data_IF_138341148683
#
_entry.id   IF_138341148683
#
_cell.length_a   1.000
_cell.length_b   1.000
_cell.length_c   1.000
_cell.angle_alpha   90.00
_cell.angle_beta   90.00
_cell.angle_gamma   90.00
#
_symmetry.space_group_name_H-M   'P 1'
#
loop_
_entity.id
_entity.type
_entity.pdbx_description
1 polymer ?
#
# COMPACT_ATOMS: atom_id res chain seq x y z
N UNK A 1 -3.15 -11.53 -71.63
CA UNK A 1 -3.28 -11.72 -69.94
C UNK A 1 -1.86 -11.52 -69.27
N UNK A 2 -0.70 -12.01 -69.36
CA UNK A 2 0.49 -12.19 -68.57
C UNK A 2 1.40 -10.89 -67.59
N UNK A 3 1.05 -9.58 -68.63
CA UNK A 3 1.51 -8.33 -68.11
C UNK A 3 0.61 -8.20 -67.29
N UNK A 4 -0.65 -8.47 -67.17
CA UNK A 4 -1.49 -7.92 -65.68
C UNK A 4 -1.48 -8.60 -64.75
N UNK A 5 -0.73 -9.85 -64.96
CA UNK A 5 -0.82 -10.62 -63.39
C UNK A 5 0.42 -10.74 -62.86
N UNK A 6 1.71 -10.26 -63.59
CA UNK A 6 2.64 -9.53 -63.52
C UNK A 6 3.26 -8.32 -62.71
N UNK A 7 1.92 -7.60 -62.95
CA UNK A 7 1.63 -5.71 -62.71
C UNK A 7 1.04 -6.08 -61.03
N UNK A 8 0.15 -7.33 -60.87
CA UNK A 8 -0.44 -7.20 -59.86
C UNK A 8 -0.09 -7.61 -58.18
N UNK A 9 0.82 -8.71 -59.17
CA UNK A 9 2.13 -9.71 -58.28
C UNK A 9 3.13 -8.44 -57.80
N UNK A 10 3.61 -7.84 -58.53
CA UNK A 10 4.66 -6.43 -58.15
C UNK A 10 4.20 -5.53 -57.00
N UNK A 11 2.53 -5.22 -57.31
CA UNK A 11 2.12 -4.15 -56.48
C UNK A 11 1.43 -4.69 -55.15
N UNK A 12 1.06 -5.99 -54.80
CA UNK A 12 1.01 -7.00 -53.71
C UNK A 12 2.24 -7.11 -52.77
N UNK A 13 3.28 -7.35 -53.72
CA UNK A 13 4.84 -7.44 -53.26
C UNK A 13 5.19 -5.89 -52.52
N UNK A 14 4.99 -4.74 -53.15
CA UNK A 14 5.22 -3.65 -52.46
C UNK A 14 4.05 -2.59 -52.12
N UNK A 15 3.07 -3.42 -51.73
CA UNK A 15 2.46 -3.32 -50.35
C UNK A 15 2.45 -4.12 -49.12
N UNK A 16 2.67 -5.10 -49.27
CA UNK A 16 3.93 -5.98 -48.17
C UNK A 16 4.88 -5.80 -47.32
N UNK A 17 5.65 -4.62 -48.29
CA UNK A 17 7.06 -4.17 -47.84
C UNK A 17 6.57 -2.85 -47.05
N UNK A 18 6.08 -2.56 -47.75
CA UNK A 18 5.50 -1.25 -46.97
C UNK A 18 4.78 -1.12 -45.51
N UNK A 19 3.57 -2.42 -45.82
CA UNK A 19 3.02 -2.48 -44.39
C UNK A 19 4.24 -2.79 -43.00
N UNK A 20 5.42 -3.85 -43.39
CA UNK A 20 6.91 -3.84 -43.24
C UNK A 20 7.29 -3.00 -42.47
N UNK A 21 7.83 -2.12 -42.81
CA UNK A 21 8.45 -1.06 -43.08
C UNK A 21 7.61 -0.18 -41.95
N UNK A 22 6.57 0.30 -42.39
CA UNK A 22 5.39 0.99 -41.21
C UNK A 22 5.43 0.24 -40.23
N UNK A 23 5.43 -1.53 -39.65
CA UNK A 23 5.20 -1.58 -38.79
C UNK A 23 6.53 -1.67 -37.52
N UNK A 24 7.47 -2.05 -38.42
CA UNK A 24 8.63 -1.92 -37.95
C UNK A 24 9.16 -0.42 -37.16
N UNK A 25 8.98 0.46 -38.25
CA UNK A 25 9.54 2.21 -37.38
C UNK A 25 8.33 2.16 -36.26
N UNK A 26 6.83 1.49 -36.18
CA UNK A 26 6.06 1.63 -35.51
C UNK A 26 6.36 1.16 -33.83
N UNK A 27 7.35 -0.27 -34.25
CA UNK A 27 7.88 -0.96 -32.90
C UNK A 27 8.70 -0.55 -32.75
N UNK A 28 9.65 -0.11 -33.34
CA UNK A 28 11.02 0.81 -32.95
C UNK A 28 10.67 2.50 -32.48
N UNK A 29 9.78 3.28 -32.34
CA UNK A 29 9.01 4.10 -31.84
C UNK A 29 8.33 3.61 -30.48
N UNK A 30 7.71 2.73 -30.32
CA UNK A 30 7.38 1.94 -28.94
C UNK A 30 8.36 1.45 -28.10
N UNK A 31 9.68 1.24 -28.48
CA UNK A 31 10.60 0.65 -27.84
C UNK A 31 11.20 1.79 -27.33
N UNK A 32 11.35 2.53 -28.04
CA UNK A 32 12.26 3.92 -28.12
C UNK A 32 11.40 4.71 -26.45
N UNK A 33 10.18 4.92 -26.96
CA UNK A 33 9.33 5.16 -25.72
C UNK A 33 9.33 4.69 -24.58
N UNK A 34 9.68 3.45 -24.76
CA UNK A 34 10.10 2.33 -23.13
C UNK A 34 11.46 2.70 -22.70
N UNK A 35 12.41 3.15 -23.49
CA UNK A 35 13.62 3.51 -23.21
C UNK A 35 13.52 4.96 -22.95
N UNK A 36 12.69 6.05 -23.31
CA UNK A 36 12.41 7.14 -22.49
C UNK A 36 11.66 6.92 -21.37
N UNK A 37 11.16 6.63 -21.24
CA UNK A 37 10.42 6.14 -20.05
C UNK A 37 11.32 5.46 -18.71
N UNK A 38 12.08 4.76 -19.03
CA UNK A 38 12.91 3.77 -18.32
C UNK A 38 13.80 5.08 -17.66
N UNK A 39 14.37 5.67 -18.45
CA UNK A 39 15.23 6.60 -18.48
C UNK A 39 14.90 7.90 -17.56
N UNK A 40 13.80 8.61 -17.60
CA UNK A 40 12.59 9.31 -16.95
C UNK A 40 12.61 8.84 -15.59
N UNK A 41 12.28 7.94 -15.48
CA UNK A 41 11.70 7.26 -14.21
C UNK A 41 13.00 6.91 -13.17
N UNK A 42 14.35 6.88 -13.82
CA UNK A 42 15.43 7.07 -13.38
C UNK A 42 15.79 8.58 -12.45
N UNK A 43 15.49 9.42 -13.30
CA UNK A 43 15.80 10.96 -12.92
C UNK A 43 14.79 10.58 -11.91
N UNK A 44 13.42 10.68 -11.98
CA UNK A 44 12.42 10.71 -10.93
C UNK A 44 13.04 9.83 -9.45
N UNK A 45 13.75 9.02 -9.86
CA UNK A 45 14.13 7.85 -8.50
C UNK A 45 14.88 8.75 -7.87
N UNK A 46 16.15 9.30 -8.46
CA UNK A 46 16.97 10.21 -7.88
C UNK A 46 17.56 11.25 -7.59
N UNK A 47 16.01 11.76 -7.80
CA UNK A 47 15.39 12.93 -7.45
C UNK A 47 14.13 12.80 -6.34
N UNK A 48 13.39 11.75 -5.81
CA UNK A 48 12.99 11.62 -4.65
C UNK A 48 13.80 10.80 -3.74
N UNK A 49 14.78 10.38 -4.42
CA UNK A 49 16.23 10.35 -3.27
C UNK A 49 17.05 11.39 -2.11
N UNK A 50 16.82 12.60 -3.44
CA UNK A 50 17.13 13.90 -3.17
C UNK A 50 15.98 14.65 -2.17
N UNK A 51 15.11 14.69 -3.06
CA UNK A 51 13.96 14.98 -1.65
C UNK A 51 13.85 14.18 -0.19
N UNK A 52 13.79 13.27 -0.12
CA UNK A 52 13.94 12.49 1.17
C UNK A 52 15.25 12.63 2.04
N UNK A 53 16.22 12.84 1.38
CA UNK A 53 17.59 13.78 2.38
C UNK A 53 17.34 15.11 2.40
N UNK A 54 16.54 15.81 1.83
CA UNK A 54 16.31 17.08 2.32
C UNK A 54 15.09 17.12 3.27
N UNK A 55 14.58 15.98 3.42
CA UNK A 55 12.66 15.95 4.49
C UNK A 55 13.75 15.11 5.35
N UNK A 56 14.40 14.44 5.90
CA UNK A 56 15.47 13.88 6.95
C UNK A 56 16.49 15.57 7.79
N UNK A 57 17.08 15.86 6.49
CA UNK A 57 17.94 17.47 7.31
C UNK A 57 16.80 18.47 8.06
N UNK A 58 15.43 18.41 7.25
CA UNK A 58 14.50 19.19 7.76
C UNK A 58 13.56 19.17 8.92
N UNK A 59 13.40 17.32 9.25
CA UNK A 59 12.40 16.98 10.23
C UNK A 59 13.73 16.81 11.74
N UNK A 60 15.28 16.33 11.41
CA UNK A 60 16.46 16.77 12.12
C UNK A 60 16.59 17.99 13.06
N UNK A 61 16.29 18.58 12.33
CA UNK A 61 16.28 20.47 12.42
C UNK A 61 14.96 21.09 12.81
N UNK A 62 14.10 19.79 13.23
CA UNK A 62 13.13 20.51 13.43
C UNK A 62 11.96 21.17 12.82
N UNK A 63 13.00 21.59 11.37
CA UNK A 63 12.50 22.88 10.37
C UNK A 63 10.77 22.72 10.30
N UNK A 64 10.07 22.49 10.89
CA UNK A 64 8.40 21.96 10.66
C UNK A 64 7.90 22.50 11.78
N UNK A 65 8.43 22.70 12.79
CA UNK A 65 7.75 23.55 13.71
C UNK A 65 7.67 24.83 14.21
N UNK A 66 6.84 25.24 13.72
CA UNK A 66 5.60 26.07 13.62
C UNK A 66 4.23 26.23 14.56
N UNK A 67 3.85 27.28 14.41
CA UNK A 67 2.18 27.07 15.26
C UNK A 67 1.41 26.36 14.85
N UNK A 68 0.75 25.56 15.12
CA UNK A 68 -0.79 24.64 14.50
C UNK A 68 0.00 23.60 13.91
N UNK A 69 1.87 23.33 13.62
CA UNK A 69 2.20 21.66 13.10
C UNK A 69 2.62 20.87 13.91
N UNK A 70 2.05 20.26 14.09
CA UNK A 70 2.42 18.79 14.85
C UNK A 70 3.05 17.92 14.49
N UNK A 71 3.92 18.16 13.04
CA UNK A 71 4.84 17.12 12.86
C UNK A 71 5.08 17.35 11.50
N UNK A 72 6.81 16.93 10.87
CA UNK A 72 6.85 17.34 9.45
C UNK A 72 6.25 16.92 8.61
N UNK A 73 5.74 15.26 8.93
CA UNK A 73 4.35 14.64 7.91
C UNK A 73 3.75 15.55 7.81
N UNK A 74 2.74 16.33 8.65
CA UNK A 74 1.83 17.67 8.72
C UNK A 74 2.88 18.79 7.93
N UNK A 75 3.49 19.27 8.03
CA UNK A 75 3.93 19.94 7.32
C UNK A 75 4.29 19.57 5.59
N UNK A 76 4.73 18.65 5.58
CA UNK A 76 4.51 18.44 4.25
C UNK A 76 3.05 18.14 3.71
N UNK A 77 2.43 17.81 4.08
CA UNK A 77 0.85 17.48 3.94
C UNK A 77 0.39 18.73 3.19
N UNK A 78 0.74 19.94 4.48
CA UNK A 78 0.42 20.92 4.17
C UNK A 78 0.81 22.50 2.96
N UNK A 79 2.55 22.07 2.92
CA UNK A 79 3.20 22.74 2.29
C UNK A 79 3.22 22.17 1.05
N UNK A 80 3.30 20.76 0.85
CA UNK A 80 3.67 19.84 -0.63
C UNK A 80 2.71 19.32 -1.11
N UNK A 81 1.33 19.40 -0.49
CA UNK A 81 -0.14 18.97 -0.73
C UNK A 81 -0.09 17.36 -0.67
N UNK A 82 1.19 16.61 0.07
CA UNK A 82 1.32 15.17 -0.04
C UNK A 82 0.17 14.84 1.10
N UNK A 83 -0.82 13.88 0.37
CA UNK A 83 -1.58 13.13 1.53
C UNK A 83 -0.83 12.65 2.63
N UNK A 84 -1.61 12.70 3.91
CA UNK A 84 -1.12 12.27 5.20
C UNK A 84 -0.27 10.93 5.52
N UNK A 85 -0.73 10.08 4.88
CA UNK A 85 -0.12 8.85 4.83
C UNK A 85 1.15 8.95 4.17
N UNK A 86 1.05 9.18 3.27
CA UNK A 86 2.60 9.25 1.83
C UNK A 86 3.17 10.12 2.68
N UNK A 87 2.65 11.61 3.30
CA UNK A 87 4.06 12.36 4.22
C UNK A 87 4.63 11.47 5.04
N UNK A 88 3.78 10.70 5.99
CA UNK A 88 4.40 10.00 7.22
C UNK A 88 5.34 9.09 6.40
N UNK A 89 4.81 8.04 5.39
CA UNK A 89 5.51 7.08 5.28
C UNK A 89 7.14 7.84 4.48
N UNK A 90 7.02 8.76 3.72
CA UNK A 90 8.42 9.93 3.08
C UNK A 90 9.39 9.78 4.76
N UNK A 91 8.78 10.83 5.45
CA UNK A 91 9.61 10.56 6.66
C UNK A 91 9.56 9.81 7.17
N UNK A 92 9.26 8.56 7.46
CA UNK A 92 9.95 7.02 7.61
C UNK A 92 11.26 6.28 7.15
N UNK A 93 10.87 6.46 5.96
CA UNK A 93 12.15 6.28 4.63
C UNK A 93 12.80 7.19 4.85
N UNK A 94 12.61 8.57 4.64
CA UNK A 94 14.16 9.36 4.82
C UNK A 94 15.16 9.17 5.91
N UNK A 95 14.13 8.26 6.85
CA UNK A 95 14.97 8.27 8.93
C UNK A 95 15.84 6.85 8.17
N UNK A 96 15.20 5.64 7.60
CA UNK A 96 15.61 4.54 8.00
C UNK A 96 16.99 4.69 6.79
N UNK A 97 16.71 5.26 5.61
CA UNK A 97 18.40 5.43 4.78
C UNK A 97 19.48 6.29 5.15
N UNK A 98 19.03 6.90 6.37
CA UNK A 98 20.61 7.31 7.12
C UNK A 98 21.31 6.00 7.45
N UNK A 99 21.12 5.65 7.58
CA UNK A 99 21.46 3.82 8.46
C UNK A 99 21.65 2.81 7.60
N UNK A 100 21.56 3.23 5.85
CA UNK A 100 21.37 2.31 5.01
C UNK A 100 22.69 2.37 3.57
N UNK A 101 23.66 2.28 3.87
CA UNK A 101 24.78 2.83 2.96
C UNK A 101 24.28 2.55 1.22
N UNK A 102 24.06 1.09 1.48
CA UNK A 102 24.09 0.60 0.06
C UNK A 102 23.01 0.82 -0.47
N UNK A 103 21.68 0.60 -0.19
CA UNK A 103 20.32 0.70 -0.52
C UNK A 103 20.44 2.50 -0.86
N UNK A 104 20.67 3.06 0.11
CA UNK A 104 21.07 4.89 0.05
C UNK A 104 21.66 5.27 -1.47
N UNK A 105 22.58 4.66 -1.74
CA UNK A 105 24.17 4.90 -2.99
C UNK A 105 23.07 4.21 -4.05
N UNK A 106 22.80 3.35 -4.12
CA UNK A 106 21.87 2.46 -5.35
C UNK A 106 20.64 3.40 -5.63
N UNK A 107 19.88 3.99 -4.79
CA UNK A 107 18.57 4.86 -4.93
C UNK A 107 19.14 6.33 -5.76
N UNK A 108 20.26 6.32 -4.81
CA UNK A 108 21.21 8.22 -5.24
C UNK A 108 21.20 8.15 -6.78
N UNK A 109 21.50 6.50 -7.20
CA UNK A 109 21.83 6.49 -8.60
C UNK A 109 20.73 6.32 -9.36
N UNK A 110 19.72 6.22 -8.92
CA UNK A 110 18.34 6.16 -9.49
C UNK A 110 18.17 4.58 -10.02
N UNK A 111 18.93 3.61 -9.53
CA UNK A 111 18.71 2.33 -9.85
C UNK A 111 17.48 1.24 -8.83
N UNK A 112 17.22 2.35 -8.38
CA UNK A 112 15.96 1.62 -7.12
C UNK A 112 14.74 2.38 -7.44
N UNK A 113 13.62 1.85 -7.51
CA UNK A 113 12.17 2.66 -7.33
C UNK A 113 11.76 2.88 -5.91
N UNK A 114 11.06 3.97 -5.85
CA UNK A 114 10.86 4.50 -4.26
C UNK A 114 9.66 3.23 -3.53
N UNK A 115 9.33 2.72 -4.49
CA UNK A 115 8.27 1.26 -4.53
C UNK A 115 9.39 0.42 -3.28
N UNK A 116 10.71 -0.39 -4.14
CA UNK A 116 11.05 -1.31 -3.27
C UNK A 116 12.41 -0.82 -2.56
N UNK A 117 12.37 0.77 -2.13
CA UNK A 117 13.09 1.12 -0.95
C UNK A 117 11.85 1.50 0.12
N UNK A 118 11.37 1.86 -0.40
CA UNK A 118 9.60 2.00 0.96
C UNK A 118 9.92 0.38 1.59
N UNK A 119 9.81 -0.60 0.90
CA UNK A 119 9.21 -1.46 1.14
C UNK A 119 10.75 -2.32 2.11
N UNK A 120 11.80 -2.01 1.45
CA UNK A 120 12.84 -3.02 1.59
C UNK A 120 13.32 -2.32 3.33
N UNK A 121 13.44 -1.30 3.36
CA UNK A 121 13.74 -0.02 4.50
C UNK A 121 12.58 -0.58 5.83
N UNK A 122 11.76 -1.51 5.37
CA UNK A 122 11.08 -2.20 6.68
C UNK A 122 11.31 -3.32 7.59
N UNK A 123 12.94 -3.64 6.97
CA UNK A 123 13.54 -5.46 7.79
C UNK A 123 15.16 -5.11 7.25
N UNK A 124 15.09 -3.53 6.82
CA UNK A 124 16.77 -4.14 6.31
C UNK A 124 17.35 -3.12 7.30
N UNK A 125 18.65 -3.64 7.57
CA UNK A 125 19.96 -3.21 8.67
C UNK A 125 20.94 -3.55 7.83
N UNK A 126 21.77 -3.34 8.21
CA UNK A 126 23.85 -3.10 7.56
C UNK A 126 24.25 -4.63 7.19
N UNK A 127 23.32 -5.53 7.46
CA UNK A 127 23.69 -6.68 7.71
C UNK A 127 23.15 -7.24 6.28
N UNK A 128 21.79 -7.00 6.14
CA UNK A 128 21.11 -7.71 5.36
C UNK A 128 20.63 -6.73 4.32
N UNK A 129 21.61 -5.40 3.40
CA UNK A 129 21.17 -4.77 2.97
C UNK A 129 21.83 -5.48 1.18
N UNK A 130 22.75 -6.20 1.15
CA UNK A 130 23.43 -6.48 -0.06
C UNK A 130 22.23 -7.83 -0.36
N UNK A 131 22.06 -8.39 0.69
CA UNK A 131 20.63 -9.78 -0.16
C UNK A 131 19.47 -8.84 -0.46
N UNK A 132 18.86 -7.73 0.11
CA UNK A 132 17.43 -7.08 -0.20
C UNK A 132 18.15 -6.55 -1.62
N UNK A 133 19.12 -5.87 -1.74
CA UNK A 133 19.82 -5.29 -3.37
C UNK A 133 19.69 -6.48 -4.24
N UNK A 134 20.60 -7.31 -4.05
CA UNK A 134 20.49 -8.61 -4.87
C UNK A 134 18.75 -8.73 -5.41
N UNK A 135 17.96 -9.27 -4.31
CA UNK A 135 16.64 -9.40 -4.67
C UNK A 135 16.39 -8.11 -5.42
N UNK A 136 16.12 -7.07 -5.42
CA UNK A 136 16.01 -5.52 -5.96
C UNK A 136 16.62 -5.48 -7.16
N UNK A 137 17.38 -5.86 -7.51
CA UNK A 137 18.14 -5.60 -8.95
C UNK A 137 17.70 -6.66 -9.93
N UNK A 138 17.23 -7.77 -9.24
CA UNK A 138 16.77 -8.87 -10.02
C UNK A 138 15.02 -9.44 -10.18
N UNK A 139 14.29 -8.31 -9.23
CA UNK A 139 13.28 -8.33 -9.06
C UNK A 139 12.10 -7.30 -9.20
N UNK A 140 11.23 -7.61 -9.74
CA UNK A 140 9.73 -6.79 -9.56
C UNK A 140 9.56 -6.06 -7.97
N UNK A 141 8.79 -4.67 -7.99
CA UNK A 141 8.46 -4.32 -6.60
C UNK A 141 7.64 -5.35 -5.25
N UNK A 142 6.37 -6.32 -6.61
CA UNK A 142 6.23 -7.62 -5.88
C UNK A 142 6.86 -8.04 -4.92
N UNK A 143 8.06 -8.55 -6.02
CA UNK A 143 8.90 -9.77 -5.20
C UNK A 143 9.29 -9.24 -3.70
N UNK A 144 9.89 -7.73 -3.84
CA UNK A 144 10.55 -7.22 -2.88
C UNK A 144 9.27 -6.80 -1.72
N UNK A 145 8.13 -7.00 -2.18
CA UNK A 145 7.48 -6.39 -1.07
C UNK A 145 6.67 -7.86 -0.84
N UNK A 146 6.67 -8.97 -1.50
CA UNK A 146 6.43 -9.66 -0.75
C UNK A 146 7.40 -11.10 0.29
N UNK A 147 8.89 -10.82 -0.25
CA UNK A 147 9.67 -10.89 0.77
C UNK A 147 9.75 -10.35 2.15
N UNK A 148 9.01 -9.08 2.09
CA UNK A 148 9.57 -8.15 3.10
C UNK A 148 8.17 -8.98 4.02
N UNK A 149 7.36 -9.15 3.22
CA UNK A 149 5.60 -9.72 4.19
C UNK A 149 6.17 -10.94 4.49
N UNK A 150 6.96 -11.94 4.07
CA UNK A 150 7.21 -13.07 4.46
C UNK A 150 8.52 -13.37 5.94
N UNK A 151 9.46 -11.91 5.57
CA UNK A 151 10.16 -11.99 6.63
C UNK A 151 9.49 -11.33 7.94
N UNK A 152 8.63 -10.48 7.70
CA UNK A 152 7.98 -9.68 8.98
C UNK A 152 7.23 -11.06 9.25
N UNK A 153 6.56 -11.84 8.95
CA UNK A 153 6.14 -12.60 9.42
C UNK A 153 6.59 -14.16 10.27
N UNK A 154 7.97 -14.13 9.11
CA UNK A 154 8.76 -15.17 9.80
C UNK A 154 9.16 -14.58 11.67
N UNK A 155 9.72 -13.28 11.95
CA UNK A 155 10.22 -12.21 12.55
C UNK A 155 9.25 -12.62 13.41
N UNK A 156 7.97 -12.06 13.14
CA UNK A 156 6.74 -12.54 13.96
C UNK A 156 6.50 -13.88 15.20
N UNK A 157 6.81 -14.73 14.19
CA UNK A 157 6.87 -16.30 14.56
C UNK A 157 8.03 -17.07 15.06
N UNK A 158 8.97 -16.69 15.00
CA UNK A 158 10.54 -16.67 15.89
C UNK A 158 10.57 -15.98 17.09
N UNK A 159 10.01 -14.58 17.45
CA UNK A 159 10.05 -14.10 18.47
C UNK A 159 8.64 -14.55 20.10
N UNK A 160 9.61 -15.99 20.05
CA UNK A 160 8.83 -16.00 21.74
C UNK A 160 8.34 -15.18 22.34
N UNK A 161 8.80 -13.91 22.52
CA UNK A 161 8.31 -12.86 23.57
C UNK A 161 7.03 -11.92 22.67
N UNK A 162 6.62 -12.74 21.63
CA UNK A 162 5.43 -11.98 20.52
C UNK A 162 4.43 -11.93 21.62
N UNK A 163 4.27 -13.02 22.34
CA UNK A 163 2.79 -13.29 23.48
C UNK A 163 3.23 -12.03 24.47
N UNK A 164 4.10 -11.57 25.29
CA UNK A 164 4.65 -10.34 25.76
C UNK A 164 4.44 -9.16 25.37
N UNK A 165 4.54 -8.83 23.82
CA UNK A 165 4.61 -7.69 23.63
C UNK A 165 2.93 -7.53 22.81
N UNK A 166 2.53 -8.41 22.83
CA UNK A 166 0.31 -8.60 22.32
C UNK A 166 0.01 -8.32 23.47
N UNK A 167 0.40 -8.57 24.68
CA UNK A 167 0.01 -7.91 26.16
C UNK A 167 0.58 -6.77 26.01
N UNK A 168 1.55 -6.56 25.81
CA UNK A 168 2.39 -4.87 26.61
C UNK A 168 1.55 -4.01 25.24
N UNK A 169 1.63 -4.11 23.82
CA UNK A 169 1.17 -3.24 23.03
C UNK A 169 -0.42 -3.34 23.16
N UNK A 170 -1.16 -3.49 23.66
CA UNK A 170 -2.43 -3.39 23.91
C UNK A 170 -2.56 -2.06 23.98
N UNK A 171 -3.87 -1.47 22.98
CA UNK A 171 -4.82 -0.23 22.98
C UNK A 171 -5.90 -0.48 22.91
N UNK A 172 -6.53 0.20 23.55
CA UNK A 172 -7.92 0.93 23.07
C UNK A 172 -8.25 2.67 22.94
N UNK A 173 -8.15 3.27 22.10
CA UNK A 173 -8.33 4.64 21.56
C UNK A 173 -9.57 4.69 21.09
N UNK A 174 -10.53 5.30 21.90
CA UNK A 174 -11.56 6.15 21.34
C UNK A 174 -11.90 7.68 21.16
N UNK A 175 -12.29 7.77 20.06
CA UNK A 175 -12.21 9.70 19.90
C UNK A 175 -14.08 10.03 19.33
N UNK A 176 -14.68 10.83 19.48
CA UNK A 176 -15.72 11.45 19.10
C UNK A 176 -15.43 12.02 17.56
N UNK A 177 -15.47 11.98 16.19
CA UNK A 177 -15.53 12.67 15.16
C UNK A 177 -16.34 14.42 14.91
N UNK A 178 -16.01 15.16 14.06
CA UNK A 178 -16.88 16.19 13.75
C UNK A 178 -18.28 15.82 13.76
N UNK A 179 -18.41 14.64 13.10
CA UNK A 179 -20.25 14.18 12.89
C UNK A 179 -20.79 14.27 14.66
N UNK A 180 -19.88 13.61 15.22
CA UNK A 180 -20.50 12.96 16.25
C UNK A 180 -20.54 11.79 17.02
N UNK A 181 -19.76 11.03 15.88
CA UNK A 181 -19.88 9.60 15.72
C UNK A 181 -18.81 8.71 16.13
N UNK A 182 -18.80 7.88 17.60
CA UNK A 182 -17.85 7.24 18.27
C UNK A 182 -17.18 6.15 17.51
N UNK A 183 -15.78 6.71 17.07
CA UNK A 183 -14.56 6.27 16.96
C UNK A 183 -14.28 5.36 17.84
N UNK A 184 -13.94 3.85 17.72
CA UNK A 184 -12.65 2.83 18.15
C UNK A 184 -11.41 2.25 17.82
N UNK A 185 -10.50 2.12 17.92
CA UNK A 185 -9.82 1.67 17.50
C UNK A 185 -8.54 1.18 18.49
N UNK A 186 -8.84 -0.37 18.28
CA UNK A 186 -8.40 -1.27 19.48
C UNK A 186 -6.97 -2.40 18.79
N UNK A 187 -6.00 -2.59 19.72
CA UNK A 187 -4.97 -3.41 19.34
C UNK A 187 -5.25 -5.03 20.29
N UNK A 188 -5.49 -5.79 20.42
CA UNK A 188 -5.67 -6.78 21.58
C UNK A 188 -4.88 -7.81 21.05
N UNK A 189 -4.37 -8.45 22.49
CA UNK A 189 -3.86 -9.64 21.90
C UNK A 189 -4.64 -10.85 21.22
N UNK A 190 -4.51 -12.03 20.96
CA UNK A 190 -4.75 -12.58 19.84
C UNK A 190 -6.52 -13.59 20.58
N UNK A 191 -5.52 -14.11 22.07
CA UNK A 191 -6.90 -15.00 22.39
C UNK A 191 -8.42 -13.51 23.18
N UNK A 192 -8.02 -12.26 23.41
CA UNK A 192 -9.04 -11.32 24.03
C UNK A 192 -9.28 -10.63 22.48
N UNK A 193 -9.29 -10.62 21.50
CA UNK A 193 -9.66 -10.82 19.90
C UNK A 193 -10.60 -11.22 19.35
N UNK A 194 -10.13 -12.74 19.55
CA UNK A 194 -10.83 -13.86 18.90
C UNK A 194 -12.42 -13.63 19.69
N UNK A 195 -12.38 -13.68 21.52
CA UNK A 195 -13.26 -13.27 22.09
C UNK A 195 -13.94 -12.18 21.53
N UNK A 196 -13.74 -11.00 21.18
CA UNK A 196 -14.58 -10.03 20.68
C UNK A 196 -15.15 -10.36 19.15
N UNK A 197 -14.44 -11.04 18.71
CA UNK A 197 -14.87 -11.29 17.09
C UNK A 197 -15.65 -12.92 17.30
N UNK A 198 -15.55 -13.21 18.03
CA UNK A 198 -16.94 -14.49 18.63
C UNK A 198 -18.05 -13.52 19.30
N UNK A 199 -17.86 -12.82 19.90
CA UNK A 199 -19.26 -11.98 20.24
C UNK A 199 -19.82 -11.22 19.68
N UNK A 200 -19.41 -10.92 18.75
CA UNK A 200 -19.79 -10.02 17.66
C UNK A 200 -20.63 -10.86 16.32
N UNK A 201 -20.05 -11.97 16.04
CA UNK A 201 -20.95 -13.18 15.27
C UNK A 201 -21.69 -13.58 15.70
N UNK A 202 -21.64 -13.81 17.39
CA UNK A 202 -23.06 -14.58 17.95
C UNK A 202 -24.19 -13.07 18.17
N UNK A 203 -23.74 -12.00 18.00
CA UNK A 203 -24.65 -11.06 17.99
C UNK A 203 -25.54 -10.60 16.56
N UNK A 204 -24.67 -10.89 15.38
CA UNK A 204 -25.23 -10.73 14.19
C UNK A 204 -25.94 -12.00 13.96
N UNK A 205 -25.46 -13.26 14.36
CA UNK A 205 -26.52 -14.82 14.45
C UNK A 205 -27.64 -14.52 14.87
N UNK A 206 -27.76 -13.65 16.16
CA UNK A 206 -29.23 -13.63 16.71
C UNK A 206 -29.94 -11.96 16.07
N UNK A 207 -28.92 -11.38 15.64
CA UNK A 207 -30.26 -10.45 14.56
C UNK A 207 -30.58 -11.28 13.34
N UNK A 208 -29.74 -11.99 12.47
CA UNK A 208 -30.20 -12.78 11.72
C UNK A 208 -31.62 -13.86 12.05
N UNK A 209 -31.63 -14.56 13.15
CA UNK A 209 -32.36 -15.25 13.31
C UNK A 209 -33.89 -14.51 13.92
N UNK A 210 -33.81 -13.46 14.46
CA UNK A 210 -34.76 -12.51 14.80
C UNK A 210 -35.43 -11.54 13.58
N UNK A 211 -34.56 -11.60 12.46
CA UNK A 211 -34.83 -10.75 11.06
C UNK A 211 -35.99 -12.45 10.71
N UNK A 212 -35.36 -13.34 10.34
CA UNK A 212 -36.02 -14.72 9.96
C UNK A 212 -37.24 -14.54 10.82
N UNK A 213 -37.38 -15.02 11.70
CA UNK A 213 -38.66 -15.48 12.56
C UNK A 213 -39.55 -14.73 12.87
N UNK A 214 -39.81 -13.46 11.78
CA UNK A 214 -40.79 -11.81 11.46
C UNK A 214 -41.48 -12.18 10.23
N UNK A 215 -40.40 -12.96 9.42
CA UNK A 215 -40.83 -12.84 8.17
C UNK A 215 -41.63 -13.69 7.33
N UNK A 216 -43.27 -13.37 8.16
CA UNK A 216 -44.52 -14.36 7.49
C UNK A 216 -45.11 -13.31 6.08
N UNK A 217 -44.91 -12.39 5.29
CA UNK A 217 -45.41 -12.25 4.33
C UNK A 217 -44.14 -11.69 3.15
N UNK A 218 -44.54 -12.25 1.94
CA UNK A 218 -44.34 -12.19 0.29
C UNK A 218 -43.15 -11.24 0.18
N UNK A 219 -41.68 -11.86 -0.89
CA UNK A 219 -40.94 -11.23 -1.30
C UNK A 219 -41.02 -10.52 -2.43
N UNK A 220 -40.99 -9.13 -2.68
CA UNK A 220 -40.51 -8.02 -3.34
C UNK A 220 -40.41 -7.11 -3.22
N UNK A 221 -38.73 -6.99 -2.70
CA UNK A 221 -37.70 -6.22 -2.65
C UNK A 221 -36.53 -6.66 -2.42
N UNK A 222 -35.11 -7.03 -3.30
CA UNK A 222 -34.37 -7.42 -2.49
C UNK A 222 -33.98 -6.26 -1.39
N UNK A 223 -33.48 -6.42 -0.33
CA UNK A 223 -33.53 -5.55 0.68
C UNK A 223 -31.86 -5.62 0.09
N UNK A 224 -31.29 -4.23 0.04
CA UNK A 224 -29.91 -3.79 -0.44
C UNK A 224 -29.15 -4.41 0.56
N UNK A 225 -28.20 -4.92 0.49
CA UNK A 225 -27.71 -6.06 1.64
C UNK A 225 -26.82 -4.87 2.16
N UNK A 226 -26.86 -4.31 3.76
CA UNK A 226 -25.94 -3.53 4.41
C UNK A 226 -24.93 -4.01 4.14
N UNK A 227 -23.71 -2.86 4.09
CA UNK A 227 -22.24 -3.10 4.33
C UNK A 227 -22.13 -4.10 5.42
N UNK A 228 -21.62 -5.31 5.58
CA UNK A 228 -20.79 -6.10 6.91
C UNK A 228 -20.36 -5.10 7.87
N UNK A 229 -19.86 -3.91 7.72
CA UNK A 229 -19.29 -3.30 8.18
C UNK A 229 -20.16 -2.44 9.22
N UNK A 230 -21.45 -1.91 8.46
CA UNK A 230 -22.66 -1.06 9.37
C UNK A 230 -23.17 -2.93 10.24
N UNK A 231 -23.34 -3.80 10.01
CA UNK A 231 -23.88 -4.94 10.64
C UNK A 231 -23.23 -5.21 11.56
N UNK A 232 -21.86 -5.28 11.68
CA UNK A 232 -20.71 -5.17 12.61
C UNK A 232 -20.53 -3.78 13.50
N UNK A 233 -20.93 -2.59 13.70
CA UNK A 233 -21.27 -1.92 14.30
C UNK A 233 -22.15 -1.69 15.34
N UNK A 234 -23.58 -2.17 14.57
CA UNK A 234 -25.09 -2.92 15.29
C UNK A 234 -24.63 -3.56 15.83
N UNK A 235 -23.98 -4.66 15.56
CA UNK A 235 -23.31 -6.13 16.73
C UNK A 235 -22.87 -5.62 17.70
N UNK A 236 -21.79 -4.84 17.48
CA UNK A 236 -20.98 -4.20 18.69
C UNK A 236 -21.85 -2.98 19.62
N UNK A 237 -22.97 -2.46 19.39
CA UNK A 237 -23.47 -1.61 20.15
C UNK A 237 -24.62 -2.61 20.77
N UNK A 238 -25.24 -4.03 20.18
CA UNK A 238 -26.15 -5.26 20.65
C UNK A 238 -24.78 -5.86 22.15
N UNK A 239 -23.54 -5.79 21.87
CA UNK A 239 -23.05 -6.41 22.42
C UNK A 239 -22.24 -5.31 23.98
N UNK A 240 -22.57 -4.38 23.64
CA UNK A 240 -22.88 -3.13 24.63
C UNK A 240 -23.94 -2.92 25.82
N UNK A 241 -24.88 -2.85 25.13
CA UNK A 241 -26.69 -3.06 25.98
C UNK A 241 -26.40 -3.91 26.38
N UNK A 242 -26.56 -5.23 25.72
CA UNK A 242 -26.69 -6.60 26.54
C UNK A 242 -24.96 -6.74 28.15
N UNK A 243 -24.01 -6.31 27.66
CA UNK A 243 -23.41 -6.45 29.28
C UNK A 243 -23.60 -4.73 30.36
N UNK A 244 -24.79 -3.58 29.47
CA UNK A 244 -24.91 -2.22 30.57
C UNK A 244 -26.30 -3.26 30.99
N UNK A 245 -27.03 -4.15 30.55
CA UNK A 245 -28.56 -4.49 31.15
C UNK A 245 -29.49 -3.48 30.20
N UNK A 246 -29.46 -2.89 29.45
CA UNK A 246 -30.44 -2.10 28.87
C UNK A 246 -30.54 -2.62 27.28
#
# INVERSE_FOLDING_TARGET
MAAALQTVESNLAQRAQSAQSAQTHRTKDTEQLGEEITELSAYIYAATYRLLVLIREFDEQEGWHQPGLCSCAHWLNFKCGIGMNAAREKVRVAKALKNLAKISAAFERGELSYSKVRAMTRIANSDNEDYLLMIARHGTAYHVEKLVQKYRRAERLQDAEAANRQHRDRYLEQYYDEDGCLVIKARLPAEQGALIVKALEKALDDQFRRHDDVSAETPDAEPAREPLAARRADALAEVAETYLGC
#
